data_IF_106575116698
#
_entry.id   IF_106575116698
#
_cell.length_a   1.000
_cell.length_b   1.000
_cell.length_c   1.000
_cell.angle_alpha   90.00
_cell.angle_beta   90.00
_cell.angle_gamma   90.00
#
_symmetry.space_group_name_H-M   'P 1'
#
loop_
_entity.id
_entity.type
_entity.pdbx_description
1 polymer ?
#
# COMPACT_ATOMS: atom_id res chain seq x y z
N UNK A 1 25.24 19.55 2.07
CA UNK A 1 23.61 20.04 1.40
C UNK A 1 23.63 19.01 0.94
N UNK A 2 22.29 18.51 1.53
CA UNK A 2 21.41 17.64 0.70
C UNK A 2 20.32 18.23 0.34
N UNK A 3 19.82 18.21 -1.43
CA UNK A 3 19.14 18.76 -1.27
C UNK A 3 17.51 17.80 -1.34
N UNK A 4 16.80 18.60 -0.77
CA UNK A 4 15.55 18.28 -1.20
C UNK A 4 14.66 17.05 -1.86
N UNK A 5 14.54 16.01 -1.42
CA UNK A 5 13.76 14.95 -2.20
C UNK A 5 12.41 15.56 -2.33
N UNK A 6 12.09 15.63 -3.63
CA UNK A 6 10.49 15.80 -4.40
C UNK A 6 10.22 14.43 -4.50
N UNK A 7 9.02 13.83 -4.20
CA UNK A 7 8.32 12.49 -4.30
C UNK A 7 6.71 12.87 -5.03
N UNK A 8 6.63 11.91 -5.93
CA UNK A 8 5.93 11.80 -6.25
C UNK A 8 4.42 10.26 -6.70
N UNK A 9 3.15 10.69 -5.96
CA UNK A 9 2.79 9.25 -5.99
C UNK A 9 2.70 8.53 -4.80
N UNK A 10 1.69 8.28 -3.66
CA UNK A 10 0.65 8.37 -3.19
C UNK A 10 -0.19 7.20 -2.30
N UNK A 11 -0.80 7.29 -1.20
CA UNK A 11 -1.61 6.47 -0.77
C UNK A 11 -2.91 5.71 -1.75
N UNK A 12 -3.49 4.86 -0.70
CA UNK A 12 -4.70 3.81 -1.56
C UNK A 12 -5.84 5.08 -2.72
N UNK A 13 -5.53 5.92 -2.90
CA UNK A 13 -6.50 6.60 -4.44
C UNK A 13 -5.07 7.74 -4.47
N UNK A 14 -4.26 7.37 -4.40
CA UNK A 14 -3.13 8.27 -5.37
C UNK A 14 -2.75 9.83 -4.89
N UNK A 15 -2.95 9.86 -3.65
CA UNK A 15 -2.76 11.13 -2.23
C UNK A 15 -2.10 11.10 -1.50
N UNK A 16 -1.13 12.29 -1.11
CA UNK A 16 -0.46 12.05 0.26
C UNK A 16 -0.26 12.45 1.52
N UNK A 17 -2.27 12.46 1.55
CA UNK A 17 -2.90 13.20 2.78
C UNK A 17 -2.36 12.50 3.96
N UNK A 18 -2.23 11.56 3.94
CA UNK A 18 -2.51 10.61 5.37
C UNK A 18 -0.79 9.77 5.58
N UNK A 19 -0.20 10.84 4.46
CA UNK A 19 0.78 10.19 4.61
C UNK A 19 2.23 11.06 5.69
N UNK A 20 2.41 11.16 6.89
CA UNK A 20 3.23 11.89 7.82
C UNK A 20 4.83 11.82 7.84
N UNK A 21 5.27 10.08 7.63
CA UNK A 21 6.48 10.14 7.34
C UNK A 21 6.81 8.81 6.26
N UNK A 22 8.02 8.66 6.02
CA UNK A 22 8.57 7.55 5.33
C UNK A 22 9.90 7.32 5.51
N UNK A 23 10.10 6.11 5.52
CA UNK A 23 11.67 5.53 5.79
C UNK A 23 12.48 6.08 4.31
N UNK A 24 13.66 5.84 4.57
CA UNK A 24 14.96 5.66 3.31
C UNK A 24 15.94 5.11 3.63
N UNK A 25 15.88 4.40 3.35
CA UNK A 25 17.22 3.51 3.01
C UNK A 25 18.59 3.48 2.02
N UNK A 26 19.56 4.05 2.74
CA UNK A 26 20.96 3.64 1.71
C UNK A 26 21.94 2.96 2.47
N UNK A 27 22.02 2.02 2.14
CA UNK A 27 23.31 0.72 1.95
C UNK A 27 22.09 -0.09 3.82
N UNK A 28 23.13 0.36 4.10
CA UNK A 28 22.29 -0.74 5.86
C UNK A 28 21.64 0.58 6.78
N UNK A 29 21.90 1.61 6.43
CA UNK A 29 21.43 3.14 7.24
C UNK A 29 19.78 3.14 7.00
N UNK A 30 18.85 3.13 7.72
CA UNK A 30 17.81 3.45 7.36
C UNK A 30 16.86 4.67 8.22
N UNK A 31 16.56 5.97 7.86
CA UNK A 31 16.25 7.22 8.57
C UNK A 31 14.86 7.42 8.07
N UNK A 32 14.18 7.87 9.39
CA UNK A 32 13.00 8.61 9.16
C UNK A 32 13.14 10.13 8.28
N UNK A 33 12.28 10.16 7.34
CA UNK A 33 11.56 11.44 6.25
C UNK A 33 10.38 12.39 6.72
N UNK A 34 10.69 13.42 7.30
CA UNK A 34 9.06 13.63 7.64
C UNK A 34 8.52 14.45 5.82
N UNK A 35 7.00 13.99 5.86
CA UNK A 35 6.47 14.48 4.32
C UNK A 35 5.73 15.43 4.47
N UNK A 36 5.91 16.62 3.98
CA UNK A 36 5.17 17.68 3.54
C UNK A 36 4.63 17.40 2.27
N UNK A 37 3.13 16.98 2.17
CA UNK A 37 2.38 17.42 0.50
C UNK A 37 2.37 18.65 -0.31
N UNK A 38 2.14 18.91 -1.04
CA UNK A 38 1.86 20.00 -2.04
C UNK A 38 0.30 20.05 -1.83
N UNK A 39 -0.63 21.23 -1.96
CA UNK A 39 -1.80 21.86 -1.71
C UNK A 39 -2.89 20.40 -2.42
N UNK A 40 -2.62 20.02 -3.44
CA UNK A 40 -3.29 19.04 -4.11
C UNK A 40 -3.29 17.69 -4.04
N UNK A 41 -2.13 17.67 -2.47
CA UNK A 41 -1.92 15.82 -2.13
C UNK A 41 -1.22 15.35 -3.20
N UNK A 42 -1.19 15.88 -4.32
CA UNK A 42 -0.59 14.51 -5.62
C UNK A 42 1.20 14.66 -5.50
N UNK A 43 1.97 15.84 -4.83
CA UNK A 43 3.66 15.72 -4.66
C UNK A 43 3.69 15.69 -2.99
N UNK A 44 5.07 15.82 -2.89
CA UNK A 44 5.58 15.08 -1.47
C UNK A 44 6.67 15.74 -1.12
N UNK A 45 7.81 16.63 -0.44
CA UNK A 45 8.66 17.14 0.00
C UNK A 45 9.64 16.24 1.20
N UNK A 46 10.27 15.37 0.89
CA UNK A 46 10.60 14.47 2.21
C UNK A 46 11.68 15.68 2.67
N UNK A 47 11.95 15.63 4.10
CA UNK A 47 13.12 16.44 4.98
C UNK A 47 12.84 15.31 6.16
N UNK A 48 14.59 15.71 6.73
CA UNK A 48 14.63 15.25 7.84
C UNK A 48 16.08 16.12 8.87
N UNK A 49 15.65 15.82 10.35
CA UNK A 49 16.90 16.71 10.88
C UNK A 49 17.86 15.73 11.26
N UNK A 50 17.92 14.45 10.33
CA UNK A 50 19.04 13.55 10.30
C UNK A 50 19.30 12.73 9.32
N UNK A 51 19.71 14.18 8.04
CA UNK A 51 19.19 13.03 6.23
C UNK A 51 20.39 11.95 6.25
N UNK A 52 20.29 11.41 5.32
CA UNK A 52 21.35 10.90 4.37
C UNK A 52 22.07 12.17 3.91
N UNK A 53 23.74 11.68 4.00
CA UNK A 53 24.58 13.05 3.24
C UNK A 53 25.53 12.05 1.90
N UNK A 54 25.71 12.80 0.66
CA UNK A 54 26.40 12.32 -0.34
C UNK A 54 28.31 11.87 0.58
N UNK A 55 28.58 10.95 0.43
CA UNK A 55 29.94 9.84 1.13
C UNK A 55 30.90 10.79 0.06
N UNK A 56 30.50 10.27 -1.57
CA UNK A 56 31.04 10.35 -2.44
C UNK A 56 29.88 11.21 -3.76
N UNK A 57 31.29 11.02 -4.71
CA UNK A 57 30.27 11.07 -6.37
C UNK A 57 29.68 9.96 -6.99
N UNK A 58 29.69 8.61 -6.06
CA UNK A 58 28.98 8.03 -7.00
C UNK A 58 27.60 7.87 -6.69
N UNK A 59 27.00 6.92 -7.49
CA UNK A 59 25.95 6.53 -7.73
C UNK A 59 25.55 5.72 -6.68
N UNK A 60 24.10 5.99 -5.97
CA UNK A 60 23.90 5.40 -4.48
C UNK A 60 22.31 4.61 -4.90
N UNK A 61 22.30 3.13 -4.47
CA UNK A 61 21.25 2.43 -4.54
C UNK A 61 20.35 3.19 -3.05
N UNK A 62 18.91 3.54 -3.44
CA UNK A 62 17.83 4.39 -2.21
C UNK A 62 16.26 3.19 -2.52
N UNK A 63 16.06 2.66 -1.10
CA UNK A 63 15.04 2.24 -1.11
C UNK A 63 14.03 3.08 0.25
N UNK A 64 12.76 3.30 -0.30
CA UNK A 64 11.76 4.38 0.64
C UNK A 64 10.23 3.41 0.60
N UNK A 65 9.83 3.55 1.73
CA UNK A 65 8.75 2.99 2.04
C UNK A 65 8.02 3.45 3.12
N UNK A 66 6.36 3.26 3.11
CA UNK A 66 5.56 3.78 4.04
C UNK A 66 4.71 2.30 4.06
N UNK A 67 3.83 2.28 5.21
CA UNK A 67 4.21 2.82 6.49
C UNK A 67 5.58 2.56 7.28
N UNK A 68 6.02 3.03 7.84
CA UNK A 68 7.37 3.33 8.70
C UNK A 68 7.18 3.15 10.38
N UNK A 69 7.74 2.42 10.77
CA UNK A 69 7.84 2.24 12.07
C UNK A 69 9.10 2.71 12.67
N UNK A 70 9.72 3.08 13.79
CA UNK A 70 10.47 3.68 14.36
C UNK A 70 11.24 2.26 14.85
N UNK A 71 12.68 1.96 14.53
CA UNK A 71 13.66 1.38 14.81
C UNK A 71 13.76 -0.10 13.44
N UNK A 72 12.88 0.29 12.55
CA UNK A 72 12.92 -0.64 10.92
C UNK A 72 14.50 -0.09 10.50
N UNK A 73 14.54 -1.33 10.48
CA UNK A 73 16.02 -1.59 9.84
C UNK A 73 16.45 -2.24 8.40
N UNK A 74 15.33 -2.49 8.30
CA UNK A 74 14.71 -2.86 6.69
C UNK A 74 13.38 -2.48 6.23
N UNK A 75 12.92 -2.74 4.62
CA UNK A 75 11.64 -2.69 4.44
C UNK A 75 10.95 -3.64 4.97
N UNK A 76 9.83 -3.82 5.17
CA UNK A 76 9.20 -4.99 6.17
C UNK A 76 8.31 -5.56 5.15
N UNK A 77 7.53 -7.16 5.00
CA UNK A 77 6.79 -7.57 4.21
C UNK A 77 5.50 -6.77 4.46
N UNK A 78 4.67 -6.44 2.92
CA UNK A 78 3.13 -6.50 3.33
C UNK A 78 2.45 -7.31 3.71
N UNK A 79 2.04 -6.43 4.95
CA UNK A 79 1.01 -7.24 6.14
C UNK A 79 -0.69 -6.55 5.96
N UNK A 80 -1.89 -6.99 5.49
CA UNK A 80 -2.89 -6.18 5.19
C UNK A 80 -3.66 -6.91 6.38
N UNK A 81 -5.26 -5.87 6.67
CA UNK A 81 -5.74 -6.16 7.61
C UNK A 81 -7.03 -6.99 7.41
N UNK A 82 -7.07 -8.03 8.29
CA UNK A 82 -8.43 -8.89 7.84
C UNK A 82 -9.88 -8.34 7.34
N UNK A 83 -9.79 -7.55 8.53
CA UNK A 83 -10.86 -6.38 8.56
C UNK A 83 -10.85 -5.15 7.43
N UNK A 84 -11.22 -4.62 6.42
CA UNK A 84 -10.40 -3.88 5.79
C UNK A 84 -11.90 -2.86 6.01
N UNK A 85 -13.21 -2.87 6.77
CA UNK A 85 -13.83 -1.83 6.57
C UNK A 85 -13.49 -0.86 7.79
N UNK A 86 -13.95 -0.14 7.69
CA UNK A 86 -13.68 1.17 8.33
C UNK A 86 -11.99 1.92 7.75
N UNK A 87 -11.08 2.63 8.75
CA UNK A 87 -10.00 2.11 8.49
C UNK A 87 -9.03 1.56 8.40
N UNK A 88 -9.53 0.09 8.20
CA UNK A 88 -8.88 -1.08 8.13
C UNK A 88 -8.30 -1.19 6.55
N UNK A 89 -9.03 -0.43 5.43
CA UNK A 89 -8.45 -0.22 4.17
C UNK A 89 -6.90 0.15 4.53
N UNK A 90 -7.14 1.43 4.71
CA UNK A 90 -6.09 2.57 4.68
C UNK A 90 -4.75 2.08 5.33
N UNK A 91 -5.06 1.10 6.85
CA UNK A 91 -3.82 1.01 7.40
C UNK A 91 -3.49 -0.16 6.71
N UNK A 92 -3.78 -0.87 5.28
CA UNK A 92 -3.66 -1.97 4.96
C UNK A 92 -2.96 -1.69 3.55
N UNK A 93 -2.59 -0.42 3.46
CA UNK A 93 -1.81 0.12 2.60
C UNK A 93 -0.25 0.21 2.49
N UNK A 94 0.51 0.03 1.17
CA UNK A 94 1.90 0.02 1.58
C UNK A 94 2.15 0.49 0.57
N UNK A 95 3.21 1.37 0.55
CA UNK A 95 4.05 2.34 -1.01
C UNK A 95 5.35 1.86 -1.02
N UNK A 96 6.20 1.87 -1.80
CA UNK A 96 7.89 2.04 -1.61
C UNK A 96 8.25 2.25 -3.12
N UNK A 97 9.44 3.12 -3.01
CA UNK A 97 10.62 2.73 -3.91
C UNK A 97 11.45 1.45 -3.79
N UNK A 98 11.70 1.21 -4.87
CA UNK A 98 12.86 -0.29 -4.12
C UNK A 98 13.84 -0.31 -4.87
N UNK A 99 15.28 -0.40 -4.83
CA UNK A 99 16.31 -0.21 -5.45
C UNK A 99 16.72 1.14 -6.35
N UNK A 100 16.29 2.23 -6.37
CA UNK A 100 16.13 3.11 -6.87
C UNK A 100 17.89 3.78 -6.85
N UNK A 101 18.36 3.87 -8.10
CA UNK A 101 20.02 4.63 -8.42
C UNK A 101 19.39 5.53 -8.42
N UNK A 102 20.45 6.80 -7.32
CA UNK A 102 20.63 8.01 -7.37
C UNK A 102 21.93 8.49 -7.79
N UNK A 103 22.15 9.71 -8.92
CA UNK A 103 23.31 10.14 -9.17
C UNK A 103 23.99 11.41 -8.25
N UNK A 104 25.13 11.73 -7.74
CA UNK A 104 25.11 12.97 -7.07
C UNK A 104 25.12 14.29 -7.96
N UNK A 105 25.15 13.93 -9.57
CA UNK A 105 24.92 14.98 -10.42
C UNK A 105 23.29 15.67 -10.85
N UNK A 106 22.90 14.77 -10.37
CA UNK A 106 21.47 14.36 -10.67
C UNK A 106 20.60 15.54 -9.80
N UNK A 107 20.85 16.42 -9.41
CA UNK A 107 20.38 17.74 -8.57
C UNK A 107 19.30 17.10 -7.52
N UNK A 108 18.09 17.72 -7.68
CA UNK A 108 17.26 17.15 -6.87
C UNK A 108 16.61 16.05 -6.88
N UNK A 109 16.77 14.84 -5.93
CA UNK A 109 16.58 13.35 -6.41
C UNK A 109 15.10 13.40 -6.75
N UNK A 110 14.61 12.89 -6.97
CA UNK A 110 12.84 12.17 -7.50
C UNK A 110 13.16 10.56 -6.64
N UNK A 111 11.79 10.41 -5.82
CA UNK A 111 11.43 9.04 -6.02
C UNK A 111 9.98 9.33 -5.91
N UNK A 112 10.09 8.01 -7.06
CA UNK A 112 8.64 7.81 -7.34
C UNK A 112 7.62 6.05 -6.67
N UNK A 113 7.38 6.14 -5.74
CA UNK A 113 6.66 5.59 -4.92
C UNK A 113 5.34 4.53 -5.86
N UNK A 114 5.47 3.31 -5.31
CA UNK A 114 4.34 2.77 -5.96
C UNK A 114 3.86 1.82 -5.18
N UNK A 115 2.68 1.61 -5.18
CA UNK A 115 1.78 0.33 -4.71
C UNK A 115 2.58 -1.05 -4.22
N UNK A 116 2.59 -1.28 -3.40
CA UNK A 116 3.25 -2.99 -2.72
C UNK A 116 2.23 -4.19 -2.79
N UNK A 117 0.77 -3.49 -2.68
CA UNK A 117 -0.81 -4.19 -2.33
C UNK A 117 -1.39 -4.06 -3.58
N UNK A 118 -1.91 -5.77 -4.19
CA UNK A 118 -3.01 -5.35 -5.07
C UNK A 118 -4.14 -4.85 -4.61
N UNK A 119 -4.82 -3.90 -5.22
CA UNK A 119 -6.75 -3.80 -5.04
C UNK A 119 -7.14 -4.57 -5.73
N UNK A 120 -8.28 -5.44 -5.64
CA UNK A 120 -9.19 -6.13 -5.82
C UNK A 120 -10.59 -5.29 -5.94
N UNK A 121 -11.24 -4.59 -6.54
CA UNK A 121 -12.25 -4.45 -6.51
C UNK A 121 -13.55 -5.23 -7.60
N UNK A 122 -14.98 -5.11 -6.45
CA UNK A 122 -15.77 -5.98 -6.93
C UNK A 122 -17.10 -5.23 -6.97
N UNK A 123 -17.64 -5.41 -8.23
CA UNK A 123 -19.25 -4.87 -8.63
C UNK A 123 -20.10 -5.66 -8.52
N UNK A 124 -21.15 -5.52 -7.93
CA UNK A 124 -22.05 -6.16 -7.64
C UNK A 124 -22.99 -5.74 -8.66
N UNK A 125 -23.77 -6.84 -8.74
CA UNK A 125 -25.26 -6.75 -9.86
C UNK A 125 -26.37 -7.47 -9.53
N UNK A 126 -27.34 -6.27 -9.50
CA UNK A 126 -28.74 -7.27 -9.30
C UNK A 126 -29.37 -6.41 -7.80
N UNK A 127 -29.77 -6.98 -6.89
CA UNK A 127 -30.52 -6.82 -5.66
C UNK A 127 -29.60 -6.69 -4.70
N UNK A 128 -28.93 -5.62 -3.90
CA UNK A 128 -27.38 -5.68 -3.17
C UNK A 128 -27.71 -4.92 -1.57
N UNK A 129 -29.31 -5.05 -2.03
CA UNK A 129 -29.52 -4.03 -0.28
C UNK A 129 -29.65 -5.09 1.21
N UNK A 130 -29.43 -6.26 0.43
CA UNK A 130 -29.07 -7.18 1.85
C UNK A 130 -28.03 -7.75 1.90
N UNK A 131 -26.76 -7.27 0.73
CA UNK A 131 -25.45 -7.65 1.55
C UNK A 131 -25.24 -7.63 2.87
N UNK A 132 -24.78 -8.29 3.78
CA UNK A 132 -24.17 -7.98 4.92
C UNK A 132 -22.96 -7.80 4.89
N UNK A 133 -21.88 -8.24 3.72
CA UNK A 133 -20.71 -8.28 3.75
C UNK A 133 -20.22 -9.19 2.52
N UNK A 134 -18.57 -8.51 2.04
CA UNK A 134 -18.31 -9.32 0.53
C UNK A 134 -17.03 -9.12 1.68
N UNK A 135 -16.21 -10.57 1.12
CA UNK A 135 -15.03 -11.06 1.56
C UNK A 135 -14.33 -11.88 0.40
N UNK A 136 -13.06 -11.47 0.39
CA UNK A 136 -11.86 -12.21 -0.22
C UNK A 136 -11.80 -13.61 0.71
N UNK A 137 -11.43 -14.64 0.14
CA UNK A 137 -10.97 -16.16 0.98
C UNK A 137 -10.36 -17.02 -0.10
N UNK A 138 -9.94 -17.52 0.92
CA UNK A 138 -8.54 -18.44 0.38
C UNK A 138 -7.40 -17.76 0.01
N UNK A 139 -6.65 -16.87 0.73
CA UNK A 139 -5.63 -16.09 0.43
C UNK A 139 -4.69 -16.71 0.94
N UNK A 140 -3.12 -16.21 0.64
CA UNK A 140 -2.01 -16.78 1.31
C UNK A 140 -1.94 -16.14 2.50
N UNK A 141 -1.44 -17.24 3.54
CA UNK A 141 -0.66 -17.02 4.32
C UNK A 141 0.27 -16.34 4.72
N UNK A 142 1.31 -16.14 4.10
CA UNK A 142 2.53 -15.86 4.07
C UNK A 142 2.96 -14.24 4.53
N UNK A 143 4.35 -14.42 5.46
CA UNK A 143 4.20 -13.24 5.99
C UNK A 143 2.95 -12.34 7.31
N UNK A 144 2.13 -14.08 7.60
CA UNK A 144 1.19 -13.51 8.75
C UNK A 144 0.25 -12.91 8.14
N UNK A 145 -0.10 -12.84 7.05
CA UNK A 145 -1.23 -12.02 6.04
C UNK A 145 -2.72 -13.11 6.57
N UNK A 146 -3.89 -12.55 6.43
CA UNK A 146 -4.81 -13.37 7.01
C UNK A 146 -5.27 -13.97 5.66
N UNK A 147 -6.19 -14.90 5.86
CA UNK A 147 -6.59 -16.51 4.60
C UNK A 147 -7.71 -16.02 4.16
N UNK A 148 -8.64 -14.70 4.84
CA UNK A 148 -9.70 -13.82 4.73
C UNK A 148 -9.28 -12.48 4.82
N UNK A 149 -10.13 -11.45 3.85
CA UNK A 149 -10.34 -10.05 3.95
C UNK A 149 -12.03 -10.04 4.16
N UNK A 150 -12.32 -8.94 4.79
CA UNK A 150 -13.90 -8.34 4.43
C UNK A 150 -13.47 -7.43 3.98
N UNK A 151 -13.94 -6.58 3.00
CA UNK A 151 -13.79 -6.16 1.81
C UNK A 151 -14.42 -4.86 2.64
N UNK A 152 -14.53 -3.72 2.17
CA UNK A 152 -14.44 -2.53 2.47
C UNK A 152 -15.93 -1.92 1.24
N UNK A 153 -17.05 -1.23 1.31
CA UNK A 153 -18.38 -0.63 0.72
C UNK A 153 -17.30 0.53 0.21
N UNK A 154 -17.00 0.65 -0.94
CA UNK A 154 -16.34 1.90 -1.34
C UNK A 154 -17.27 2.98 -1.53
N UNK A 155 -18.99 2.50 -1.33
CA UNK A 155 -19.97 3.45 -1.32
C UNK A 155 -21.05 2.69 -2.17
N UNK A 156 -22.27 2.59 -1.90
CA UNK A 156 -23.17 2.26 -2.38
C UNK A 156 -24.03 1.08 -2.42
N UNK A 157 -23.17 0.47 -1.37
CA UNK A 157 -23.40 -1.24 -1.28
C UNK A 157 -23.53 -2.26 -2.61
N UNK A 158 -22.58 -1.70 -3.93
CA UNK A 158 -22.35 -2.22 -4.91
C UNK A 158 -21.61 -2.49 -5.68
N UNK A 159 -20.14 -1.75 -4.84
CA UNK A 159 -18.69 -1.93 -5.06
C UNK A 159 -18.13 -2.24 -3.86
N UNK A 160 -17.29 -3.24 -3.72
CA UNK A 160 -16.46 -3.43 -2.51
C UNK A 160 -15.03 -3.53 -2.78
N UNK A 161 -14.11 -2.78 -1.96
CA UNK A 161 -12.82 -3.29 -2.43
C UNK A 161 -12.19 -3.87 -1.18
N UNK A 162 -11.02 -4.16 -1.57
CA UNK A 162 -9.67 -4.93 -0.23
C UNK A 162 -8.68 -4.59 -0.92
N UNK A 163 -7.76 -4.54 -0.37
CA UNK A 163 -6.12 -4.29 -0.74
C UNK A 163 -5.46 -6.11 -0.18
N UNK A 164 -4.87 -6.38 -1.07
CA UNK A 164 -4.28 -7.93 -0.73
C UNK A 164 -3.21 -7.83 -0.94
N UNK A 165 -2.34 -8.48 -0.10
CA UNK A 165 -0.35 -8.64 -0.46
C UNK A 165 -0.16 -9.41 -1.62
N UNK A 166 0.63 -9.38 -2.56
CA UNK A 166 1.19 -9.86 -3.95
C UNK A 166 0.94 -11.15 -3.62
N UNK A 167 0.12 -11.72 -4.57
CA UNK A 167 -0.14 -13.14 -4.59
C UNK A 167 -0.84 -13.96 -5.76
N UNK A 168 -0.19 -15.11 -6.11
CA UNK A 168 -0.91 -15.85 -6.95
C UNK A 168 -2.73 -16.61 -6.28
N UNK A 169 -3.44 -16.56 -7.31
CA UNK A 169 -4.94 -17.58 -7.01
C UNK A 169 -4.69 -18.37 -8.31
N UNK A 170 -5.28 -19.82 -7.77
CA UNK A 170 -5.15 -20.18 -8.74
C UNK A 170 -6.90 -20.37 -9.47
N UNK A 171 -6.94 -20.94 -10.58
CA UNK A 171 -8.20 -20.68 -11.66
C UNK A 171 -9.14 -22.19 -10.75
N UNK A 172 -10.61 -21.94 -10.37
CA UNK A 172 -11.66 -22.48 -9.81
C UNK A 172 -11.59 -22.18 -8.45
N UNK A 173 -10.72 -21.70 -7.98
CA UNK A 173 -10.38 -21.12 -6.31
C UNK A 173 -11.69 -20.56 -5.90
N UNK A 174 -12.53 -20.50 -4.81
CA UNK A 174 -13.33 -19.97 -4.09
C UNK A 174 -12.63 -18.72 -3.85
N UNK A 175 -12.64 -17.58 -4.46
CA UNK A 175 -12.21 -16.26 -4.34
C UNK A 175 -13.14 -15.11 -3.58
N UNK A 176 -13.93 -15.07 -3.98
CA UNK A 176 -15.03 -14.10 -3.11
C UNK A 176 -16.21 -15.06 -2.55
N UNK A 177 -16.58 -14.44 -1.18
CA UNK A 177 -17.90 -14.68 -0.65
C UNK A 177 -19.07 -13.69 -0.59
N UNK A 178 -20.10 -13.65 -1.07
CA UNK A 178 -20.93 -12.60 -0.27
C UNK A 178 -21.96 -13.38 0.42
N UNK A 179 -22.38 -12.69 1.43
CA UNK A 179 -23.24 -13.00 2.27
C UNK A 179 -24.43 -12.19 2.60
N UNK A 180 -25.47 -12.63 2.76
CA UNK A 180 -26.69 -11.41 2.96
C UNK A 180 -27.32 -11.79 4.12
N UNK A 181 -27.96 -10.85 4.59
CA UNK A 181 -28.71 -10.63 6.17
C UNK A 181 -29.82 -12.20 6.02
N UNK A 182 -29.90 -12.59 5.16
CA UNK A 182 -30.90 -13.47 5.03
C UNK A 182 -30.38 -15.03 4.90
N UNK A 183 -29.30 -15.19 5.10
CA UNK A 183 -28.56 -15.91 5.72
C UNK A 183 -27.82 -16.81 4.51
N UNK A 184 -28.27 -16.31 2.89
CA UNK A 184 -27.64 -16.99 1.98
C UNK A 184 -26.43 -16.45 1.60
N UNK A 185 -25.83 -17.42 0.40
CA UNK A 185 -24.04 -17.25 0.67
C UNK A 185 -23.78 -17.12 -1.15
N UNK A 186 -22.95 -16.61 -1.87
CA UNK A 186 -22.65 -16.70 -2.89
C UNK A 186 -21.00 -16.62 -3.14
N UNK A 187 -20.27 -17.47 -3.54
CA UNK A 187 -19.23 -17.93 -4.22
C UNK A 187 -18.98 -17.22 -5.54
N UNK A 188 -17.94 -16.71 -5.74
CA UNK A 188 -17.22 -16.56 -7.22
C UNK A 188 -16.10 -17.50 -7.20
N UNK A 189 -15.61 -17.51 -8.30
CA UNK A 189 -14.45 -18.78 -8.23
C UNK A 189 -13.71 -18.20 -9.25
N UNK A 190 -12.41 -17.72 -8.81
CA UNK A 190 -11.24 -17.44 -10.10
C UNK A 190 -11.28 -18.18 -11.63
N UNK A 191 -11.70 -16.72 -12.23
CA UNK A 191 -11.27 -17.61 -13.67
C UNK A 191 -10.15 -17.58 -14.53
N UNK A 192 -9.58 -17.64 -15.54
CA UNK A 192 -8.71 -17.78 -16.10
C UNK A 192 -8.36 -16.05 -16.47
#
# INVERSE_FOLDING_TARGET
>A
LTPPAVVTFATVDGDWADVTSVAVQIGSEVKAYRVTHSADNLTATLSSDDPHYWKATDTVTVSAWWPYTEGETAMPAVIVQADQRGNGYAKSDHIAVVEKQLSYNEGTPTLDFTHRTARVSLTLSGTTSDVSFVRLTNLSTANSNPSEIIARDAGSGTIYEALVAPQSVAQGTAFVTISTTGGKTYVYRMQD
#
